data_IF_805931208423
#
_entry.id   IF_805931208423
#
_cell.length_a   1.000
_cell.length_b   1.000
_cell.length_c   1.000
_cell.angle_alpha   90.00
_cell.angle_beta   90.00
_cell.angle_gamma   90.00
#
_symmetry.space_group_name_H-M   'P 1'
#
loop_
_entity.id
_entity.type
_entity.pdbx_description
1 polymer ?
#
# COMPACT_ATOMS: atom_id res chain seq x y z
N UNK A 1 3.88 -7.07 -24.59
CA UNK A 1 4.71 -6.95 -25.68
C UNK A 1 3.81 -6.66 -26.72
N UNK A 2 2.80 -5.95 -26.99
CA UNK A 2 1.69 -7.02 -27.97
C UNK A 2 2.32 -7.65 -29.31
N UNK A 3 1.49 -8.13 -30.16
CA UNK A 3 1.57 -8.69 -31.20
C UNK A 3 2.42 -7.67 -32.22
N UNK A 4 3.03 -6.99 -32.45
CA UNK A 4 3.67 -6.16 -33.27
C UNK A 4 5.03 -5.52 -32.43
N UNK A 5 5.20 -5.89 -31.40
CA UNK A 5 6.21 -5.33 -30.55
C UNK A 5 6.27 -3.90 -29.97
N UNK A 6 5.23 -3.52 -29.59
CA UNK A 6 4.86 -2.29 -29.34
C UNK A 6 4.48 -2.66 -27.68
N UNK A 7 5.37 -2.25 -26.80
CA UNK A 7 5.07 -1.91 -25.18
C UNK A 7 3.67 -1.70 -24.87
N UNK A 8 2.71 -2.59 -23.82
CA UNK A 8 1.49 -2.36 -23.38
C UNK A 8 1.71 -2.02 -21.84
N UNK A 9 2.95 -1.09 -21.59
CA UNK A 9 3.09 -0.66 -20.23
C UNK A 9 1.62 0.57 -19.79
N UNK A 10 1.37 0.78 -18.91
CA UNK A 10 0.47 1.69 -18.42
C UNK A 10 1.18 2.30 -17.05
N UNK A 11 0.63 3.44 -17.16
CA UNK A 11 0.92 5.05 -16.21
C UNK A 11 -0.11 4.23 -15.22
N UNK A 12 0.56 5.12 -13.87
CA UNK A 12 -0.62 4.42 -12.52
C UNK A 12 -1.59 5.84 -11.98
N UNK A 13 -1.39 6.69 -13.63
CA UNK A 13 -2.48 8.10 -13.59
C UNK A 13 -3.60 7.79 -12.86
N UNK A 14 -4.29 8.30 -12.16
CA UNK A 14 -5.53 8.18 -11.91
C UNK A 14 -5.84 7.28 -10.30
N UNK A 15 -5.02 6.68 -10.24
CA UNK A 15 -4.86 5.83 -8.78
C UNK A 15 -5.51 6.78 -7.27
N UNK A 16 -6.34 6.20 -6.69
CA UNK A 16 -6.69 6.88 -5.63
C UNK A 16 -6.30 6.06 -4.41
N UNK A 17 -6.14 7.00 -3.63
CA UNK A 17 -5.52 5.69 -2.42
C UNK A 17 -6.34 6.05 -0.92
N UNK A 18 -6.85 5.64 -0.16
CA UNK A 18 -8.25 5.88 0.81
C UNK A 18 -7.93 4.77 1.53
N UNK A 19 -7.70 5.97 3.05
CA UNK A 19 -7.50 5.39 4.37
C UNK A 19 -8.92 5.45 5.40
N UNK A 20 -8.51 4.30 6.43
CA UNK A 20 -10.13 4.29 7.42
C UNK A 20 -9.31 4.03 8.49
N UNK A 21 -9.23 4.96 9.62
CA UNK A 21 -8.93 4.94 10.89
C UNK A 21 -9.92 4.24 11.82
N UNK A 22 -9.67 2.93 12.12
CA UNK A 22 -10.85 2.42 13.02
C UNK A 22 -12.24 1.88 12.72
N UNK A 23 -12.86 2.67 13.50
CA UNK A 23 -14.60 2.81 12.68
C UNK A 23 -14.78 4.31 12.22
N UNK A 24 -13.46 4.42 12.13
CA UNK A 24 -14.22 6.34 11.64
C UNK A 24 -14.70 6.16 9.91
N UNK A 25 -14.97 7.69 9.23
CA UNK A 25 -15.16 7.80 8.07
C UNK A 25 -13.72 7.23 7.07
N UNK A 26 -14.19 6.75 6.05
CA UNK A 26 -12.89 6.84 4.91
C UNK A 26 -13.14 8.28 4.31
N UNK A 27 -11.39 8.09 4.01
CA UNK A 27 -10.68 9.37 4.05
C UNK A 27 -9.54 9.31 2.91
N UNK A 28 -9.87 10.40 1.58
CA UNK A 28 -9.10 10.25 0.50
C UNK A 28 -7.82 10.62 1.03
N UNK A 29 -6.64 10.20 0.42
CA UNK A 29 -5.55 10.53 1.02
C UNK A 29 -5.21 11.43 -0.64
N UNK A 30 -4.88 12.86 -0.40
CA UNK A 30 -4.52 13.91 -1.82
C UNK A 30 -3.59 13.86 -2.30
N UNK A 31 -3.00 14.21 -2.98
CA UNK A 31 -1.53 14.77 -3.58
C UNK A 31 -1.24 13.54 -3.70
N UNK A 32 -1.34 12.11 -3.96
CA UNK A 32 -0.85 11.19 -3.97
C UNK A 32 0.15 11.15 -5.38
N UNK A 33 1.34 10.94 -5.01
CA UNK A 33 3.03 10.89 -6.19
C UNK A 33 3.21 9.48 -6.10
N UNK A 34 3.04 8.96 -5.26
CA UNK A 34 3.33 7.05 -4.90
C UNK A 34 2.73 6.82 -4.04
N UNK A 35 2.06 5.37 -4.61
CA UNK A 35 1.38 4.72 -3.31
C UNK A 35 1.98 3.61 -2.79
N UNK A 36 2.14 3.48 -1.93
CA UNK A 36 2.54 2.20 -1.04
C UNK A 36 2.17 0.51 -1.77
N UNK A 37 2.74 -0.56 -1.90
CA UNK A 37 2.56 -1.72 -2.20
C UNK A 37 3.01 -2.40 -1.45
N UNK A 38 2.21 -3.57 -0.64
CA UNK A 38 2.75 -4.78 0.05
C UNK A 38 4.21 -5.64 -0.56
N UNK A 39 4.70 -5.81 0.19
CA UNK A 39 6.17 -6.58 0.06
C UNK A 39 6.04 -7.89 1.00
N UNK A 40 5.39 -8.82 0.40
CA UNK A 40 5.24 -10.29 1.05
C UNK A 40 6.14 -10.78 1.02
N UNK A 41 6.97 -10.99 2.22
CA UNK A 41 7.91 -11.98 2.46
C UNK A 41 7.69 -12.90 3.60
N UNK A 42 8.08 -14.79 3.09
CA UNK A 42 7.43 -15.51 4.06
C UNK A 42 8.71 -16.51 4.60
N UNK A 43 8.59 -16.38 6.16
CA UNK A 43 9.51 -16.96 6.55
C UNK A 43 9.75 -18.72 6.19
N UNK A 44 10.72 -19.00 6.55
CA UNK A 44 10.87 -20.31 6.25
C UNK A 44 11.74 -20.94 7.63
N UNK A 45 11.44 -22.42 7.91
CA UNK A 45 11.62 -23.45 9.48
C UNK A 45 12.09 -24.52 8.49
N UNK A 46 12.98 -24.73 8.87
CA UNK A 46 13.62 -25.85 8.44
C UNK A 46 13.01 -27.59 9.61
N UNK A 47 12.62 -28.80 8.91
CA UNK A 47 12.02 -29.85 9.09
C UNK A 47 12.56 -31.16 9.02
N UNK A 48 13.90 -30.84 8.76
CA UNK A 48 14.57 -31.89 8.07
C UNK A 48 15.23 -32.72 9.57
N UNK A 49 14.96 -33.95 9.09
CA UNK A 49 15.39 -35.28 9.81
C UNK A 49 15.68 -36.41 9.77
N UNK A 50 16.20 -37.05 10.71
CA UNK A 50 17.41 -38.43 10.22
C UNK A 50 17.28 -39.15 9.14
N UNK A 51 16.13 -39.20 8.78
CA UNK A 51 15.11 -40.18 7.49
C UNK A 51 14.97 -38.99 5.93
N UNK A 52 15.58 -37.81 6.17
CA UNK A 52 15.12 -36.87 5.43
C UNK A 52 15.49 -37.68 3.74
N UNK A 53 15.05 -38.06 2.97
CA UNK A 53 15.47 -38.74 1.65
C UNK A 53 16.78 -37.97 1.02
N UNK A 54 17.44 -38.71 0.24
CA UNK A 54 18.98 -38.12 -0.21
C UNK A 54 19.80 -37.39 0.17
N UNK A 55 19.42 -37.18 1.87
CA UNK A 55 20.14 -36.68 2.45
C UNK A 55 20.19 -34.77 2.47
N UNK A 56 18.86 -34.57 2.07
CA UNK A 56 18.92 -33.06 1.69
C UNK A 56 17.99 -32.62 2.99
N UNK A 57 18.31 -31.10 2.83
CA UNK A 57 17.40 -30.26 3.54
C UNK A 57 15.96 -30.11 2.87
N UNK A 58 15.12 -30.04 4.34
CA UNK A 58 14.11 -29.96 3.48
C UNK A 58 12.85 -28.68 4.75
N UNK A 59 12.16 -27.82 3.94
CA UNK A 59 11.82 -26.50 4.25
C UNK A 59 10.49 -26.85 4.60
N UNK A 60 9.48 -25.60 5.59
CA UNK A 60 8.44 -25.09 5.24
C UNK A 60 8.19 -23.91 5.76
N UNK A 61 7.20 -23.39 4.87
CA UNK A 61 6.83 -21.93 4.89
C UNK A 61 6.10 -21.83 6.41
N UNK A 62 6.64 -20.65 7.08
CA UNK A 62 5.89 -19.97 8.09
C UNK A 62 5.37 -18.91 8.22
N UNK A 63 5.42 -17.96 8.97
CA UNK A 63 4.40 -16.57 8.81
C UNK A 63 4.57 -15.92 7.74
N UNK A 64 3.65 -15.00 7.12
CA UNK A 64 3.93 -13.99 6.18
C UNK A 64 4.15 -12.91 7.01
N UNK A 65 5.21 -11.80 6.91
CA UNK A 65 5.32 -9.93 6.99
C UNK A 65 4.87 -9.71 5.69
N UNK A 66 4.03 -9.20 5.46
CA UNK A 66 3.44 -8.03 4.77
C UNK A 66 4.23 -7.00 4.18
N UNK A 67 5.38 -6.57 5.24
CA UNK A 67 6.56 -5.45 4.89
C UNK A 67 6.36 -4.49 5.07
N UNK A 68 7.07 -3.61 4.64
CA UNK A 68 6.75 -2.17 4.67
C UNK A 68 6.36 -0.97 3.15
N UNK A 69 5.91 -0.20 3.49
CA UNK A 69 5.61 0.21 2.18
C UNK A 69 5.65 2.11 2.23
N UNK A 70 6.27 2.86 1.14
CA UNK A 70 6.22 4.34 1.34
C UNK A 70 5.23 5.12 0.53
N UNK A 71 4.09 5.73 0.88
CA UNK A 71 3.76 6.79 0.59
C UNK A 71 4.19 8.24 0.59
N UNK A 72 4.33 8.64 -0.80
CA UNK A 72 4.83 9.92 -1.03
C UNK A 72 3.46 10.78 -1.48
N UNK A 73 3.11 12.16 -0.89
CA UNK A 73 2.49 13.49 -1.30
C UNK A 73 3.19 14.34 -1.28
N UNK A 74 2.17 14.96 -2.17
CA UNK A 74 2.62 16.63 -2.15
C UNK A 74 2.30 17.31 -0.99
N UNK A 75 2.86 17.59 0.05
CA UNK A 75 2.41 18.70 1.42
C UNK A 75 1.45 19.29 1.47
N UNK A 76 0.51 19.33 1.61
CA UNK A 76 -0.42 20.83 2.53
C UNK A 76 -0.43 21.07 3.91
N UNK A 77 0.39 21.81 4.30
CA UNK A 77 0.22 21.91 5.65
C UNK A 77 -1.61 22.33 6.05
N UNK A 78 -2.31 21.13 7.00
CA UNK A 78 -3.61 21.09 7.45
C UNK A 78 -4.27 21.15 6.71
N UNK A 79 -4.40 20.75 5.61
CA UNK A 79 -4.79 19.68 4.73
C UNK A 79 -5.74 18.76 5.37
N UNK A 80 -6.87 18.18 4.73
CA UNK A 80 -7.54 16.96 5.66
C UNK A 80 -6.68 15.66 5.69
N UNK A 81 -5.80 15.23 4.37
CA UNK A 81 -4.68 14.84 4.20
C UNK A 81 -3.80 14.61 5.59
N UNK A 82 -3.62 15.29 5.63
CA UNK A 82 -2.16 16.05 6.25
C UNK A 82 -3.04 15.59 7.78
N UNK A 83 -4.32 16.40 8.64
CA UNK A 83 -4.54 15.81 9.85
C UNK A 83 -4.73 14.70 9.79
N UNK A 84 -5.66 13.63 9.13
CA UNK A 84 -5.87 12.06 9.50
C UNK A 84 -4.61 11.45 9.03
N UNK A 85 -3.23 11.54 8.69
CA UNK A 85 -2.12 10.96 8.66
C UNK A 85 -1.57 11.28 10.09
N UNK A 86 -1.85 13.29 10.28
CA UNK A 86 -1.17 12.85 11.75
C UNK A 86 -1.71 11.97 12.77
N UNK A 87 -2.91 12.09 12.83
CA UNK A 87 -4.18 11.21 13.85
C UNK A 87 -3.82 9.80 13.58
N UNK A 88 -3.49 9.04 12.60
CA UNK A 88 -3.58 7.64 12.34
C UNK A 88 -2.04 7.57 12.71
N UNK A 89 -0.73 8.49 12.60
CA UNK A 89 0.50 8.16 13.30
C UNK A 89 0.68 8.47 14.37
N UNK A 90 -0.33 9.69 15.32
CA UNK A 90 -0.22 9.28 16.63
C UNK A 90 -1.21 8.68 17.53
N UNK A 91 -2.02 8.00 16.74
CA UNK A 91 -3.07 6.90 17.94
C UNK A 91 -2.33 5.27 17.42
N UNK A 92 -1.43 5.42 16.22
CA UNK A 92 -0.77 3.91 16.13
C UNK A 92 -1.35 3.20 15.78
N UNK A 93 -3.15 3.43 15.58
CA UNK A 93 -3.84 2.06 15.78
C UNK A 93 -3.78 1.38 13.71
N UNK A 94 -4.52 -0.02 13.93
CA UNK A 94 -4.43 -0.37 12.62
C UNK A 94 -5.76 0.47 11.71
N UNK A 95 -5.14 0.81 10.62
CA UNK A 95 -5.74 1.67 9.65
C UNK A 95 -6.49 0.76 8.93
N UNK A 96 -7.34 0.61 8.19
CA UNK A 96 -7.91 -0.14 7.23
C UNK A 96 -7.37 0.84 5.38
N UNK A 97 -7.30 0.24 4.63
CA UNK A 97 -6.35 0.82 3.47
C UNK A 97 -7.70 0.40 2.35
N UNK A 98 -7.58 0.96 0.77
CA UNK A 98 -7.73 0.79 -0.03
C UNK A 98 -6.85 1.35 -1.08
N UNK A 99 -6.53 0.93 -2.12
CA UNK A 99 -6.12 1.82 -3.27
C UNK A 99 -6.16 1.23 -5.06
N UNK A 100 -6.39 2.17 -6.27
CA UNK A 100 -7.24 1.72 -7.35
C UNK A 100 -6.29 1.77 -8.39
N UNK A 101 -5.93 0.58 -8.82
CA UNK A 101 -4.83 0.80 -9.53
C UNK A 101 -5.76 0.68 -11.07
N UNK A 102 -5.41 1.71 -12.13
CA UNK A 102 -5.64 1.89 -13.17
C UNK A 102 -5.61 0.43 -14.50
N UNK A 103 -6.49 -0.35 -14.45
CA UNK A 103 -6.49 -1.69 -15.16
C UNK A 103 -7.15 -1.64 -17.02
N UNK A 104 -7.05 -2.58 -17.79
CA UNK A 104 -7.59 -2.70 -18.79
C UNK A 104 -9.37 -2.47 -18.61
N UNK A 105 -9.40 -1.95 -20.32
CA UNK A 105 -10.93 -1.56 -20.54
C UNK A 105 -11.69 -0.93 -19.20
N UNK A 106 -11.09 -0.02 -19.24
CA UNK A 106 -11.52 1.25 -17.85
C UNK A 106 -11.90 0.21 -16.82
N UNK A 107 -11.32 -0.22 -16.06
CA UNK A 107 -11.68 -1.09 -15.00
C UNK A 107 -10.25 -0.21 -13.80
N UNK A 108 -10.35 -1.00 -12.47
CA UNK A 108 -9.57 -1.25 -11.71
C UNK A 108 -9.06 -2.32 -10.98
N UNK A 109 -8.29 -2.39 -10.71
CA UNK A 109 -7.77 -3.31 -9.74
C UNK A 109 -7.50 -2.84 -8.35
N UNK A 110 -8.84 -3.03 -7.25
CA UNK A 110 -9.02 -2.73 -5.92
C UNK A 110 -8.20 -3.32 -5.41
N UNK A 111 -7.02 -3.22 -4.39
CA UNK A 111 -6.46 -3.85 -3.44
C UNK A 111 -6.75 -3.24 -1.84
N UNK A 112 -6.94 -4.08 -1.25
CA UNK A 112 -7.39 -3.80 0.26
C UNK A 112 -7.21 -4.66 1.19
N UNK A 113 -6.68 -3.75 2.47
CA UNK A 113 -5.75 -4.31 3.22
C UNK A 113 -5.67 -3.59 5.03
N UNK A 114 -5.20 -4.18 5.80
CA UNK A 114 -4.55 -3.00 6.82
C UNK A 114 -3.05 -2.87 6.66
N UNK A 115 -3.03 -1.15 7.34
CA UNK A 115 -1.87 -1.08 7.50
C UNK A 115 -2.02 0.17 8.99
N UNK A 116 -0.40 0.11 9.67
CA UNK A 116 -0.17 1.26 10.23
C UNK A 116 1.08 2.25 9.88
N UNK A 117 0.62 3.34 10.44
CA UNK A 117 1.60 4.50 9.74
C UNK A 117 2.57 4.54 10.71
N UNK A 118 3.73 4.56 10.36
CA UNK A 118 4.98 4.22 11.33
C UNK A 118 5.30 5.48 11.41
N UNK A 119 5.80 6.56 10.33
CA UNK A 119 6.64 7.20 10.29
C UNK A 119 5.97 8.67 9.42
N UNK A 120 6.55 9.53 9.52
CA UNK A 120 5.92 10.70 8.50
C UNK A 120 7.13 11.74 8.96
N UNK A 121 8.12 12.04 7.39
CA UNK A 121 8.82 12.78 7.21
C UNK A 121 8.24 14.46 6.25
N UNK A 122 8.79 15.21 6.35
CA UNK A 122 8.46 16.61 5.40
C UNK A 122 9.78 16.48 4.87
N UNK A 123 9.83 17.46 3.87
CA UNK A 123 10.42 18.23 3.26
C UNK A 123 9.74 19.47 2.72
N UNK A 124 10.14 21.07 2.98
CA UNK A 124 10.01 22.23 2.78
C UNK A 124 10.73 22.90 2.07
N UNK A 125 11.38 22.45 1.10
CA UNK A 125 12.31 23.45 0.08
C UNK A 125 11.74 24.52 -0.47
N UNK A 126 12.63 25.92 -0.78
CA UNK A 126 12.18 26.99 -0.90
C UNK A 126 12.15 27.41 -2.47
N UNK A 127 12.71 26.08 -3.30
CA UNK A 127 12.29 26.60 -4.35
C UNK A 127 11.73 25.05 -5.48
N UNK A 128 10.98 24.80 -4.27
CA UNK A 128 10.29 23.31 -5.09
C UNK A 128 8.70 22.95 -3.90
N UNK A 129 7.81 21.75 -4.51
CA UNK A 129 6.88 21.68 -4.03
C UNK A 129 7.39 21.73 -2.64
N UNK A 130 6.38 21.56 -1.41
CA UNK A 130 6.82 20.73 -0.19
C UNK A 130 6.24 19.26 -0.64
N UNK A 131 7.01 18.16 0.61
CA UNK A 131 6.75 17.02 -0.15
C UNK A 131 6.50 16.12 1.51
N UNK A 132 5.44 15.29 1.55
CA UNK A 132 5.71 14.57 2.94
C UNK A 132 5.84 12.83 1.88
N UNK A 133 6.77 11.98 3.40
CA UNK A 133 6.80 10.49 2.88
C UNK A 133 6.56 9.66 4.24
N UNK A 134 5.66 8.97 4.15
CA UNK A 134 4.98 8.29 5.09
C UNK A 134 5.03 6.66 5.24
N UNK A 135 5.75 6.47 5.89
CA UNK A 135 6.17 5.02 6.08
C UNK A 135 4.81 4.24 6.72
N UNK A 136 3.78 3.21 6.13
CA UNK A 136 3.12 2.50 6.47
C UNK A 136 3.75 1.23 6.55
N UNK A 137 3.50 0.29 7.80
CA UNK A 137 3.99 -1.03 7.54
C UNK A 137 2.61 -2.05 7.50
N UNK A 138 2.81 -2.90 6.67
CA UNK A 138 1.33 -3.92 6.06
C UNK A 138 0.77 -5.08 7.36
N UNK A 139 -0.86 -5.33 7.21
CA UNK A 139 -0.60 -6.00 8.34
C UNK A 139 -1.75 -7.19 8.23
N UNK A 140 -1.95 -8.12 8.53
CA UNK A 140 -3.51 -9.24 7.98
C UNK A 140 -3.74 -9.26 6.93
N UNK A 141 -4.60 -9.58 6.19
CA UNK A 141 -5.16 -10.63 4.85
C UNK A 141 -5.32 -8.96 3.89
N UNK A 142 -4.80 -9.15 2.50
CA UNK A 142 -4.97 -8.10 1.94
C UNK A 142 -5.75 -8.90 0.88
N UNK A 143 -6.72 -8.15 -0.21
CA UNK A 143 -7.69 -8.58 -1.28
C UNK A 143 -7.67 -7.84 -2.44
N UNK A 144 -7.17 -8.44 -3.41
CA UNK A 144 -7.04 -8.21 -4.73
C UNK A 144 -7.97 -8.37 -5.40
N UNK A 145 -9.27 -7.53 -6.11
CA UNK A 145 -10.30 -7.87 -6.72
C UNK A 145 -10.66 -6.76 -8.15
N UNK A 146 -10.94 -7.09 -9.06
CA UNK A 146 -11.31 -5.93 -10.38
C UNK A 146 -12.64 -5.49 -9.58
N UNK A 147 -12.76 -4.00 -10.17
CA UNK A 147 -13.65 -3.29 -9.30
C UNK A 147 -13.95 -2.57 -11.03
N UNK A 148 -15.35 -1.89 -10.71
CA UNK A 148 -15.82 -0.85 -12.03
C UNK A 148 -15.25 0.19 -11.88
N UNK A 149 -15.35 0.67 -10.88
CA UNK A 149 -15.32 2.16 -9.98
C UNK A 149 -14.12 2.22 -8.92
N UNK A 150 -13.78 3.25 -8.77
CA UNK A 150 -13.28 3.52 -7.78
C UNK A 150 -14.10 3.97 -6.60
N UNK A 151 -13.66 4.00 -5.29
CA UNK A 151 -14.27 4.45 -4.00
C UNK A 151 -14.79 6.36 -4.34
N UNK A 152 -16.21 6.20 -3.70
CA UNK A 152 -16.94 7.51 -3.99
C UNK A 152 -16.96 7.81 -2.36
N UNK A 153 -16.77 9.16 -1.95
CA UNK A 153 -16.13 9.73 -1.13
C UNK A 153 -17.23 10.73 -0.77
N UNK A 154 -18.43 10.77 0.56
CA UNK A 154 -19.54 11.96 0.42
C UNK A 154 -18.46 13.13 0.11
N UNK A 155 -19.05 13.88 0.14
CA UNK A 155 -18.70 15.89 0.20
C UNK A 155 -18.92 16.17 1.47
#
# INVERSE_FOLDING_TARGET
MDANGNSEAQSGYGTGFFLKRGNGPWIEIDEVTQVPMAEQSADEYEVTHFKSPKKKKEWRTGLTDDGEGTLEINYIPGSETDTELRAARASGEVCAYETYLPAPENKWLKISGFLIVKSRGRGVPINDRMTQTVTVRFTGDDEEVVAATQRVIAP
#
